data_IF_092544644675
#
_entry.id   IF_092544644675
#
_cell.length_a   1.000
_cell.length_b   1.000
_cell.length_c   1.000
_cell.angle_alpha   90.00
_cell.angle_beta   90.00
_cell.angle_gamma   90.00
#
_symmetry.space_group_name_H-M   'P 1'
#
loop_
_entity.id
_entity.type
_entity.pdbx_description
1 polymer ?
#
# COMPACT_ATOMS: atom_id res chain seq x y z
N UNK A 1 -5.67 -17.23 -21.87
CA UNK A 1 -4.81 -16.45 -22.26
C UNK A 1 -3.41 -16.31 -22.44
N UNK A 2 -2.99 -15.60 -23.45
CA UNK A 2 -1.54 -15.58 -23.28
C UNK A 2 -0.87 -14.85 -22.75
N UNK A 3 0.51 -15.56 -21.81
CA UNK A 3 0.67 -14.50 -20.87
C UNK A 3 1.08 -13.57 -21.24
N UNK A 4 0.73 -12.18 -20.39
CA UNK A 4 1.63 -11.16 -20.41
C UNK A 4 3.13 -11.00 -20.40
N UNK A 5 4.22 -11.37 -21.35
CA UNK A 5 5.88 -11.41 -20.47
C UNK A 5 6.26 -10.35 -20.51
N UNK A 6 6.44 -9.33 -19.34
CA UNK A 6 7.35 -8.73 -19.41
C UNK A 6 8.63 -8.93 -20.14
N UNK A 7 9.37 -8.43 -20.77
CA UNK A 7 10.68 -8.59 -21.07
C UNK A 7 11.69 -8.93 -19.74
N UNK A 8 12.08 -9.42 -19.28
CA UNK A 8 13.18 -9.85 -18.28
C UNK A 8 14.45 -9.19 -17.91
N UNK A 9 14.88 -8.45 -19.47
CA UNK A 9 15.68 -7.74 -19.42
C UNK A 9 15.52 -5.70 -19.54
N UNK A 10 14.49 -5.79 -19.07
CA UNK A 10 13.79 -4.42 -18.60
C UNK A 10 13.55 -4.64 -17.22
N UNK A 11 15.15 -4.08 -16.32
CA UNK A 11 15.06 -3.96 -15.12
C UNK A 11 14.34 -3.02 -14.47
N UNK A 12 12.99 -3.60 -14.10
CA UNK A 12 12.01 -2.63 -13.54
C UNK A 12 12.67 -2.44 -12.06
N UNK A 13 12.67 -0.78 -11.86
CA UNK A 13 13.13 -0.59 -10.80
C UNK A 13 11.81 -0.18 -9.29
N UNK A 14 10.99 -1.41 -9.53
CA UNK A 14 10.36 -2.00 -8.64
C UNK A 14 10.49 -2.15 -7.41
N UNK A 15 10.17 -0.98 -6.72
CA UNK A 15 10.14 -1.24 -4.93
C UNK A 15 9.51 -1.95 -4.53
N UNK A 16 7.90 -2.25 -4.96
CA UNK A 16 6.88 -3.03 -4.63
C UNK A 16 5.69 -3.55 -5.48
N UNK A 17 4.92 -4.48 -5.91
CA UNK A 17 4.15 -5.05 -6.42
C UNK A 17 3.05 -5.49 -5.96
N UNK A 18 2.03 -5.15 -6.56
CA UNK A 18 0.09 -5.18 -6.25
C UNK A 18 -0.23 -5.86 -7.59
N UNK A 19 -1.13 -7.06 -7.27
CA UNK A 19 -2.18 -7.53 -8.60
C UNK A 19 -3.70 -7.24 -7.92
N UNK A 20 -4.35 -7.56 -9.04
CA UNK A 20 -5.76 -7.89 -9.19
C UNK A 20 -6.01 -8.80 -10.17
N UNK A 21 -7.02 -9.10 -10.51
CA UNK A 21 -7.71 -10.50 -11.57
C UNK A 21 -7.16 -9.90 -13.03
N UNK A 22 -7.18 -8.48 -13.36
CA UNK A 22 -6.54 -7.99 -14.62
C UNK A 22 -5.90 -6.68 -14.61
N UNK A 23 -5.03 -6.76 -13.57
CA UNK A 23 -4.07 -5.79 -13.45
C UNK A 23 -2.77 -6.15 -12.91
N UNK A 24 -1.84 -5.61 -13.02
CA UNK A 24 -0.58 -5.92 -12.12
C UNK A 24 -0.09 -4.38 -12.08
N UNK A 25 -0.01 -3.77 -10.52
CA UNK A 25 0.59 -2.22 -10.36
C UNK A 25 2.35 -2.45 -9.84
N UNK A 26 3.06 -1.39 -10.19
CA UNK A 26 4.36 -1.54 -9.09
C UNK A 26 4.26 0.20 -8.93
N UNK A 27 5.34 0.48 -8.25
CA UNK A 27 6.02 1.25 -7.42
C UNK A 27 7.69 1.85 -8.04
N UNK A 28 8.22 2.35 -8.66
CA UNK A 28 9.09 3.15 -9.37
C UNK A 28 9.25 4.46 -9.28
N UNK A 29 8.74 5.16 -8.44
CA UNK A 29 9.06 6.54 -7.74
C UNK A 29 7.70 7.20 -8.69
N UNK A 30 7.03 6.69 -9.30
CA UNK A 30 5.23 6.56 -10.03
C UNK A 30 4.50 4.91 -9.73
N UNK A 31 3.37 5.02 -9.86
CA UNK A 31 2.66 4.38 -10.11
C UNK A 31 2.55 4.04 -11.32
N UNK A 32 2.97 2.45 -11.47
CA UNK A 32 2.93 1.93 -12.90
C UNK A 32 1.66 0.69 -12.81
N UNK A 33 0.92 0.53 -14.12
CA UNK A 33 0.20 -0.57 -14.38
C UNK A 33 0.55 -1.22 -15.33
N UNK A 34 -0.16 -2.36 -15.57
CA UNK A 34 -0.45 -3.23 -17.02
C UNK A 34 -1.98 -3.81 -16.78
N UNK A 35 -2.51 -3.69 -17.73
CA UNK A 35 -3.89 -4.71 -18.55
C UNK A 35 -3.46 -6.61 -18.57
N UNK A 36 -3.78 -6.79 -17.97
CA UNK A 36 -3.56 -8.21 -17.59
C UNK A 36 -4.08 -9.28 -19.16
N UNK A 37 -5.26 -8.54 -19.40
CA UNK A 37 -6.54 -8.92 -20.11
C UNK A 37 -6.35 -8.40 -21.53
N UNK A 38 -6.15 -7.20 -21.76
CA UNK A 38 -5.70 -6.77 -23.05
C UNK A 38 -4.35 -6.44 -24.00
N UNK A 39 -3.58 -7.78 -23.36
CA UNK A 39 -2.59 -8.23 -24.11
C UNK A 39 -1.10 -7.39 -23.46
N UNK A 40 -1.17 -6.62 -22.35
CA UNK A 40 -0.17 -6.16 -21.51
C UNK A 40 0.23 -4.55 -21.87
N UNK A 41 -0.71 -4.04 -22.22
CA UNK A 41 -0.67 -2.40 -22.80
C UNK A 41 -0.20 -1.97 -21.18
N UNK A 42 0.99 -0.85 -20.73
CA UNK A 42 1.56 -0.49 -19.90
C UNK A 42 1.11 1.09 -19.88
N UNK A 43 0.71 1.10 -18.58
CA UNK A 43 0.46 3.22 -18.42
C UNK A 43 0.74 3.73 -16.93
N UNK A 44 0.92 4.57 -16.97
CA UNK A 44 1.52 5.31 -15.93
C UNK A 44 0.16 5.52 -15.08
N UNK A 45 -0.23 5.69 -14.25
CA UNK A 45 -1.00 6.43 -12.92
C UNK A 45 -0.95 7.56 -12.93
N UNK A 46 -1.03 8.66 -13.79
CA UNK A 46 -0.68 9.94 -13.65
C UNK A 46 -0.95 10.73 -12.20
N UNK A 47 -0.20 11.54 -11.98
CA UNK A 47 -0.34 12.59 -10.60
C UNK A 47 -0.58 11.76 -9.26
N UNK A 48 0.44 10.82 -9.44
CA UNK A 48 0.66 9.61 -8.43
C UNK A 48 2.83 10.03 -8.32
N UNK A 49 3.47 10.79 -7.97
CA UNK A 49 4.72 10.92 -8.11
C UNK A 49 5.21 9.84 -6.36
N UNK A 50 6.09 9.89 -6.35
CA UNK A 50 7.21 9.66 -5.07
C UNK A 50 6.32 8.67 -4.25
N UNK A 51 6.24 7.34 -5.32
CA UNK A 51 5.50 6.20 -4.63
C UNK A 51 6.75 5.07 -4.39
N UNK A 52 6.95 4.49 -3.33
CA UNK A 52 7.72 3.66 -2.76
C UNK A 52 6.66 2.14 -2.10
N UNK A 53 5.26 2.53 -2.61
CA UNK A 53 4.55 1.08 -2.14
C UNK A 53 3.21 1.11 -2.92
N UNK A 54 3.18 -0.08 -2.94
CA UNK A 54 1.33 -0.39 -3.92
C UNK A 54 0.81 -1.51 -3.18
N UNK A 55 -0.64 -0.94 -3.00
CA UNK A 55 -1.65 -2.20 -2.62
C UNK A 55 -2.98 -2.27 -3.16
N UNK A 56 -3.44 -3.44 -3.49
CA UNK A 56 -4.67 -3.40 -4.26
C UNK A 56 -5.41 -3.76 -3.45
N UNK A 57 -6.97 -3.07 -2.81
CA UNK A 57 -8.41 -3.40 -2.03
C UNK A 57 -9.35 -3.76 -2.80
N UNK A 58 -10.42 -3.72 -2.27
CA UNK A 58 -11.44 -4.28 -2.95
C UNK A 58 -11.78 -2.97 -3.93
N UNK A 59 -12.02 -1.83 -3.45
CA UNK A 59 -12.54 -0.10 -3.66
C UNK A 59 -11.40 0.37 -4.79
N UNK A 60 -10.03 -0.17 -4.88
CA UNK A 60 -9.18 0.80 -5.60
C UNK A 60 -7.73 0.19 -5.28
N UNK A 61 -6.92 1.07 -5.43
CA UNK A 61 -5.50 0.85 -5.52
C UNK A 61 -4.91 1.60 -4.85
N UNK A 62 -4.44 1.58 -3.83
CA UNK A 62 -3.64 2.29 -2.84
C UNK A 62 -1.91 2.80 -2.89
N UNK A 63 -1.50 3.76 -2.90
CA UNK A 63 -0.56 4.27 -3.34
C UNK A 63 0.01 4.89 -1.57
N UNK A 64 1.84 4.42 -1.63
CA UNK A 64 2.23 5.09 -0.54
C UNK A 64 2.95 5.95 -1.07
N UNK A 65 3.08 7.58 -0.19
CA UNK A 65 3.93 8.51 -0.41
C UNK A 65 4.45 8.46 0.92
N UNK A 66 5.27 9.70 0.85
CA UNK A 66 6.45 9.42 2.33
C UNK A 66 5.10 10.03 3.32
N UNK A 67 4.54 10.77 3.32
CA UNK A 67 3.63 11.18 4.21
C UNK A 67 2.06 10.88 4.29
N UNK A 68 1.85 10.21 3.28
CA UNK A 68 0.48 10.14 2.85
C UNK A 68 -0.25 8.72 2.24
N UNK A 69 -0.88 8.04 2.34
CA UNK A 69 -1.60 7.11 1.39
C UNK A 69 -2.57 7.49 0.44
N UNK A 70 -2.66 7.37 -0.97
CA UNK A 70 -3.67 7.84 -2.25
C UNK A 70 -4.12 6.90 -2.39
N UNK A 71 -5.82 6.84 -2.97
CA UNK A 71 -6.29 5.82 -2.97
C UNK A 71 -6.71 6.36 -4.51
N UNK A 72 -7.00 5.32 -5.95
CA UNK A 72 -6.98 6.00 -7.32
C UNK A 72 -8.25 4.57 -7.56
N UNK A 73 -8.95 4.52 -8.65
CA UNK A 73 -9.49 3.37 -9.05
C UNK A 73 -8.27 2.78 -10.28
N UNK A 74 -8.48 1.43 -10.44
CA UNK A 74 -7.10 0.61 -11.58
C UNK A 74 -7.05 1.03 -12.72
N UNK A 75 -7.69 2.27 -12.92
CA UNK A 75 -7.12 3.16 -14.73
C UNK A 75 -6.80 4.29 -14.14
N UNK A 76 -6.62 4.45 -12.66
CA UNK A 76 -5.91 5.81 -12.36
C UNK A 76 -6.81 7.03 -12.50
N UNK A 77 -8.38 7.13 -12.53
CA UNK A 77 -8.92 7.78 -12.10
C UNK A 77 -9.09 7.91 -10.90
N UNK A 78 -9.52 9.34 -10.66
CA UNK A 78 -10.21 9.84 -9.25
C UNK A 78 -9.36 9.85 -8.05
N UNK A 79 -7.96 9.96 -8.10
CA UNK A 79 -6.94 9.82 -7.51
C UNK A 79 -7.74 11.05 -5.73
N UNK A 80 -7.80 10.32 -4.91
CA UNK A 80 -8.04 10.86 -3.60
C UNK A 80 -6.75 10.55 -2.39
N UNK A 81 -7.36 11.30 -1.79
CA UNK A 81 -6.33 11.31 -0.25
C UNK A 81 -7.18 10.58 0.82
N UNK A 82 -6.33 9.71 1.15
CA UNK A 82 -7.10 8.40 1.77
C UNK A 82 -6.40 8.10 3.58
N UNK A 83 -5.35 8.24 3.45
CA UNK A 83 -4.91 8.47 4.89
C UNK A 83 -3.95 9.38 5.10
N UNK A 84 -4.38 10.83 5.23
CA UNK A 84 -3.11 11.97 5.28
C UNK A 84 -2.89 12.34 6.17
N UNK A 85 -1.72 13.30 6.73
CA UNK A 85 -0.77 13.39 7.75
C UNK A 85 -0.13 11.91 8.27
N UNK A 86 0.24 11.00 7.44
CA UNK A 86 1.99 10.35 8.25
C UNK A 86 3.26 11.30 8.02
N UNK A 87 3.79 10.81 9.25
CA UNK A 87 5.33 11.22 8.86
C UNK A 87 6.13 10.89 8.17
N UNK A 88 5.88 9.06 8.31
CA UNK A 88 6.76 8.76 7.46
C UNK A 88 6.70 6.89 7.01
N UNK A 89 6.02 6.99 5.97
CA UNK A 89 5.06 5.60 5.62
C UNK A 89 5.96 4.02 5.48
N UNK A 90 6.10 3.23 5.74
CA UNK A 90 7.58 2.49 5.93
C UNK A 90 6.56 1.24 4.77
N UNK A 91 5.37 0.62 5.73
CA UNK A 91 4.99 -0.45 5.05
C UNK A 91 3.10 -0.09 4.47
N UNK A 92 2.75 -0.58 3.89
CA UNK A 92 1.19 -0.69 3.19
C UNK A 92 0.69 -2.06 3.38
N UNK A 93 -0.76 -2.17 3.16
CA UNK A 93 -1.61 -3.11 2.74
C UNK A 93 -2.84 -3.00 2.96
N UNK A 94 -3.44 -3.81 1.52
CA UNK A 94 -5.10 -3.56 1.31
C UNK A 94 -5.59 -4.77 1.45
N UNK A 95 -6.47 -5.26 2.67
CA UNK A 95 -7.01 -6.70 2.67
C UNK A 95 -8.19 -6.43 4.09
N UNK A 96 -9.52 -7.60 3.19
CA UNK A 96 -10.36 -7.31 3.79
C UNK A 96 -11.53 -6.31 3.98
N UNK A 97 -11.22 -5.37 2.96
CA UNK A 97 -11.61 -4.12 3.41
C UNK A 97 -11.00 -2.90 4.25
N UNK A 98 -10.03 -3.10 4.55
CA UNK A 98 -8.87 -2.63 5.66
C UNK A 98 -7.77 -2.11 5.05
N UNK A 99 -7.43 -0.86 4.41
CA UNK A 99 -6.23 0.27 4.53
C UNK A 99 -4.87 -0.15 5.33
N UNK A 100 -3.85 -0.67 5.83
CA UNK A 100 -3.37 -0.43 6.84
C UNK A 100 -1.85 0.11 6.49
N UNK A 101 -1.09 1.23 7.02
CA UNK A 101 0.14 1.78 6.78
C UNK A 101 0.75 1.16 8.26
N UNK A 102 1.88 1.64 8.02
CA UNK A 102 3.03 1.59 8.96
C UNK A 102 3.57 3.14 9.52
N UNK A 103 3.54 4.08 10.42
CA UNK A 103 4.16 5.45 10.14
C UNK A 103 5.26 5.47 11.50
N UNK A 104 6.12 5.88 10.61
CA UNK A 104 7.28 6.22 11.70
C UNK A 104 8.00 7.47 11.75
N UNK A 105 7.80 7.94 13.22
CA UNK A 105 7.28 9.29 13.60
C UNK A 105 8.82 10.04 13.40
N UNK A 106 10.23 9.19 13.04
CA UNK A 106 10.92 9.40 12.98
C UNK A 106 12.20 9.29 14.13
N UNK A 107 13.13 9.77 13.93
CA UNK A 107 14.36 10.25 14.96
C UNK A 107 13.93 9.18 16.94
N UNK A 108 12.88 9.51 17.03
CA UNK A 108 12.66 8.83 18.62
C UNK A 108 11.61 7.49 18.03
N UNK A 109 12.08 6.65 17.33
CA UNK A 109 11.65 5.21 17.35
C UNK A 109 10.28 4.46 17.49
N UNK A 110 9.41 5.74 17.47
CA UNK A 110 7.89 5.38 18.09
C UNK A 110 7.23 4.99 16.73
N UNK A 111 7.40 3.71 16.10
CA UNK A 111 6.28 3.57 15.14
C UNK A 111 4.96 3.42 15.56
N UNK A 112 3.93 3.73 14.42
CA UNK A 112 1.79 3.38 14.66
C UNK A 112 1.69 2.94 13.57
N UNK A 113 0.99 2.25 14.14
CA UNK A 113 0.13 1.13 12.94
C UNK A 113 -1.01 2.26 12.91
N UNK A 114 -1.84 2.64 11.53
CA UNK A 114 -2.97 3.42 11.13
C UNK A 114 -3.56 2.32 10.17
N UNK A 115 -5.28 2.24 10.20
CA UNK A 115 -5.74 2.12 8.83
C UNK A 115 -6.55 2.77 9.04
N UNK A 116 -7.25 2.65 7.66
CA UNK A 116 -8.52 2.81 7.43
C UNK A 116 -9.71 1.98 6.25
N UNK A 117 -10.57 2.00 6.93
CA UNK A 117 -11.62 1.14 6.32
C UNK A 117 -11.89 1.95 4.80
N UNK A 118 -12.06 1.06 3.57
CA UNK A 118 -12.21 1.39 2.70
C UNK A 118 -13.51 2.36 2.48
N UNK A 119 -14.59 1.82 3.47
CA UNK A 119 -15.99 2.33 3.26
C UNK A 119 -16.55 3.17 4.29
N UNK A 120 -14.97 3.78 5.07
CA UNK A 120 -15.24 4.29 6.22
C UNK A 120 -14.65 5.34 6.53
N UNK A 121 -15.08 6.54 7.11
CA UNK A 121 -14.77 8.07 6.76
C UNK A 121 -13.64 8.12 7.78
N UNK A 122 -13.32 7.36 8.74
CA UNK A 122 -12.24 7.58 9.85
C UNK A 122 -11.18 7.06 9.67
N UNK A 123 -10.05 7.45 9.98
CA UNK A 123 -8.74 6.43 10.19
C UNK A 123 -8.75 5.95 12.38
N UNK A 124 -8.11 4.79 12.07
CA UNK A 124 -8.41 4.48 13.50
C UNK A 124 -6.71 4.15 13.47
N UNK A 125 -6.47 4.30 14.69
CA UNK A 125 -5.26 3.95 15.36
C UNK A 125 -4.61 2.80 15.88
N UNK A 126 -3.78 1.55 15.47
CA UNK A 126 -4.26 0.32 16.17
C UNK A 126 -2.72 0.17 16.94
N UNK A 127 -2.14 0.60 17.05
CA UNK A 127 -0.93 0.76 17.73
C UNK A 127 -0.23 1.97 17.45
N UNK A 128 0.59 1.93 18.98
CA UNK A 128 1.10 3.36 19.20
C UNK A 128 2.80 3.16 19.85
N UNK A 129 4.16 3.51 19.86
CA UNK A 129 4.70 3.11 20.66
C UNK A 129 5.51 1.94 19.97
N UNK A 130 5.31 1.46 18.68
CA UNK A 130 6.21 0.12 18.57
C UNK A 130 7.29 0.27 17.85
N UNK A 131 8.61 -0.12 18.33
CA UNK A 131 9.77 -0.28 18.30
C UNK A 131 10.41 -0.10 16.55
N UNK A 132 9.86 -0.69 15.38
CA UNK A 132 10.18 -0.77 14.08
C UNK A 132 9.24 -1.71 13.96
N UNK A 133 8.11 -1.33 12.83
CA UNK A 133 7.30 -2.32 12.33
C UNK A 133 7.69 -2.28 11.00
N UNK A 134 7.56 -3.55 10.58
CA UNK A 134 8.21 -3.92 9.07
C UNK A 134 7.48 -4.64 8.40
N UNK A 135 6.22 -5.12 8.52
CA UNK A 135 5.03 -5.46 7.98
C UNK A 135 3.87 -5.15 8.14
N UNK A 136 2.75 -5.17 8.11
CA UNK A 136 0.97 -4.79 8.32
C UNK A 136 0.37 -5.68 7.48
N UNK A 137 -0.45 -6.40 8.13
CA UNK A 137 -1.55 -7.43 7.23
C UNK A 137 -3.10 -7.58 8.25
N UNK A 138 -3.81 -7.83 7.59
CA UNK A 138 -5.27 -7.51 8.25
C UNK A 138 -6.23 -8.56 7.49
N UNK A 139 -6.75 -9.30 8.85
CA UNK A 139 -8.29 -9.96 8.06
C UNK A 139 -9.28 -9.57 8.66
N UNK A 140 -10.62 -9.85 7.83
CA UNK A 140 -11.92 -9.82 8.54
C UNK A 140 -11.89 -9.09 10.12
N UNK A 141 -11.47 -9.62 11.09
CA UNK A 141 -11.21 -8.92 12.64
C UNK A 141 -10.46 -8.74 12.98
N UNK A 142 -9.30 -8.91 12.48
CA UNK A 142 -7.46 -8.35 13.20
C UNK A 142 -6.71 -7.69 12.35
N UNK A 143 -5.87 -6.55 12.61
CA UNK A 143 -5.17 -5.99 12.14
C UNK A 143 -3.57 -6.37 12.55
N UNK A 144 -2.51 -7.13 11.96
CA UNK A 144 -1.39 -7.54 12.22
C UNK A 144 -0.27 -7.14 12.03
N UNK A 145 1.02 -6.61 13.09
CA UNK A 145 2.38 -6.31 12.66
C UNK A 145 3.38 -7.11 12.78
N UNK A 146 4.35 -6.97 12.81
CA UNK A 146 5.78 -7.32 12.84
C UNK A 146 6.82 -6.20 13.13
N UNK A 147 6.56 -6.63 14.53
CA UNK A 147 7.25 -5.38 15.31
C UNK A 147 9.25 -6.34 15.23
N UNK A 148 10.07 -5.70 14.91
CA UNK A 148 11.64 -5.82 14.80
C UNK A 148 12.16 -5.67 15.33
N UNK A 149 11.39 -4.54 16.70
CA UNK A 149 12.65 -4.30 18.03
C UNK A 149 12.56 -5.12 18.72
N UNK A 150 10.70 -5.77 18.98
CA UNK A 150 10.67 -6.43 20.04
C UNK A 150 10.25 -7.90 19.52
N UNK A 151 10.99 -8.59 18.22
CA UNK A 151 11.00 -9.83 17.91
C UNK A 151 10.23 -10.47 17.94
N UNK A 152 8.45 -9.46 17.42
CA UNK A 152 7.38 -10.14 17.72
C UNK A 152 6.13 -10.22 16.61
N UNK A 153 5.56 -10.62 16.61
CA UNK A 153 3.84 -10.58 16.00
C UNK A 153 3.15 -10.34 16.73
N UNK A 154 2.43 -9.21 16.26
CA UNK A 154 1.57 -8.26 16.98
C UNK A 154 -0.15 -8.19 16.45
N UNK A 155 -1.35 -8.58 17.26
CA UNK A 155 -2.06 -8.21 16.71
C UNK A 155 -2.99 -7.25 17.43
N UNK A 156 -4.20 -6.47 16.50
CA UNK A 156 -5.39 -5.95 17.46
C UNK A 156 -6.61 -5.89 16.49
N UNK A 157 -7.93 -6.10 17.46
CA UNK A 157 -8.90 -6.50 16.83
C UNK A 157 -8.99 -4.68 16.27
N UNK A 158 -10.01 -5.12 14.98
CA UNK A 158 -10.46 -4.09 14.14
C UNK A 158 -11.53 -2.96 14.48
#
# INVERSE_FOLDING_TARGET
SPAVHLDPTQALGATSLAASDNWVFWADGALIRVDTTSGGTTGTVTNVADIARVAVGLSGVYAQRTTEVWRTAPDGSNPELFIPNLTAVSNLSAQAGLVVASDNKGSQGAERVVGRGEQLPSERIYATAEGRVTAVSADAKYVYWADTASGSIRRRAR
#
